data_IF_319686120793
#
_entry.id   IF_319686120793
#
_cell.length_a   1.000
_cell.length_b   1.000
_cell.length_c   1.000
_cell.angle_alpha   90.00
_cell.angle_beta   90.00
_cell.angle_gamma   90.00
#
_symmetry.space_group_name_H-M   'P 1'
#
loop_
_entity.id
_entity.type
_entity.pdbx_description
1 polymer ?
#
# COMPACT_ATOMS: atom_id res chain seq x y z
N UNK A 1 -6.95 -5.20 20.69
CA UNK A 1 -5.63 -5.22 20.21
C UNK A 1 -5.40 -3.85 21.31
N UNK A 2 -4.15 -3.95 22.24
CA UNK A 2 -3.54 -2.87 23.31
C UNK A 2 -3.12 -1.00 22.00
N UNK A 3 -3.42 -0.54 22.60
CA UNK A 3 -3.09 0.90 22.17
C UNK A 3 -1.35 1.07 21.40
N UNK A 4 -0.66 -0.05 22.70
CA UNK A 4 0.86 0.06 22.62
C UNK A 4 1.27 -0.89 21.34
N UNK A 5 0.31 -2.04 21.37
CA UNK A 5 0.08 -2.94 20.13
C UNK A 5 0.02 -2.57 18.44
N UNK A 6 -0.75 -1.34 18.90
CA UNK A 6 -1.36 -0.53 17.31
C UNK A 6 -0.18 -0.05 16.92
N UNK A 7 0.51 1.07 17.80
CA UNK A 7 1.42 1.68 18.08
C UNK A 7 2.66 1.06 17.07
N UNK A 8 2.69 -0.14 17.71
CA UNK A 8 4.08 -0.60 17.07
C UNK A 8 3.56 -1.54 15.82
N UNK A 9 2.65 -1.93 15.50
CA UNK A 9 2.23 -2.30 14.59
C UNK A 9 2.20 -1.35 13.04
N UNK A 10 1.49 -0.04 13.52
CA UNK A 10 1.57 0.94 12.41
C UNK A 10 3.26 1.43 12.18
N UNK A 11 3.91 1.28 13.29
CA UNK A 11 5.54 2.07 13.02
C UNK A 11 6.03 0.95 11.98
N UNK A 12 6.06 -0.56 12.02
CA UNK A 12 6.45 -1.17 11.16
C UNK A 12 5.83 -1.26 9.90
N UNK A 13 4.19 -0.89 9.64
CA UNK A 13 4.29 -0.33 8.38
C UNK A 13 5.63 0.25 7.38
N UNK A 14 5.93 1.37 8.80
CA UNK A 14 6.55 2.82 8.08
C UNK A 14 8.19 1.97 7.68
N UNK A 15 8.31 1.02 8.70
CA UNK A 15 10.39 0.06 8.51
C UNK A 15 9.84 -0.70 6.83
N UNK A 16 8.83 -1.68 6.76
CA UNK A 16 8.47 -2.24 5.62
C UNK A 16 8.20 -1.49 4.54
N UNK A 17 7.75 -0.68 4.20
CA UNK A 17 8.27 0.75 3.11
C UNK A 17 9.28 0.94 2.85
N UNK A 18 9.96 1.51 3.76
CA UNK A 18 11.41 1.60 3.38
C UNK A 18 12.41 0.49 2.83
N UNK A 19 12.08 -0.60 3.26
CA UNK A 19 12.56 -1.76 3.10
C UNK A 19 12.47 -2.27 1.22
N UNK A 20 11.20 -2.17 1.58
CA UNK A 20 10.61 -2.68 0.00
C UNK A 20 10.57 -1.69 -0.80
N UNK A 21 10.39 -0.23 -0.85
CA UNK A 21 10.51 0.10 -1.99
C UNK A 21 11.92 1.31 -2.15
N UNK A 22 12.92 1.21 -1.01
CA UNK A 22 14.65 2.00 -1.51
C UNK A 22 15.39 0.55 -0.88
N UNK A 23 14.32 -0.89 -0.83
CA UNK A 23 15.60 -2.31 -0.38
C UNK A 23 16.84 -2.12 0.29
N UNK A 24 16.17 -1.29 1.52
CA UNK A 24 16.89 -1.21 2.45
C UNK A 24 16.68 -2.56 3.51
N UNK A 25 17.97 -3.16 4.28
CA UNK A 25 17.74 -4.01 5.10
C UNK A 25 16.54 -3.82 6.14
N UNK A 26 15.92 -4.43 7.34
CA UNK A 26 15.19 -4.50 8.29
C UNK A 26 16.05 -3.09 9.53
N UNK A 27 16.65 -4.37 9.82
CA UNK A 27 17.83 -3.75 10.83
C UNK A 27 18.62 -2.63 10.53
N UNK A 28 19.05 -1.90 9.10
CA UNK A 28 19.93 -0.84 8.67
C UNK A 28 18.71 0.11 8.86
N UNK A 29 17.24 -0.14 8.69
CA UNK A 29 16.10 1.22 9.10
C UNK A 29 15.99 1.59 10.35
N UNK A 30 16.36 0.54 11.40
CA UNK A 30 16.27 0.59 12.61
C UNK A 30 17.48 1.55 13.50
N UNK A 31 18.64 0.69 12.95
CA UNK A 31 19.82 1.16 13.55
C UNK A 31 19.71 2.99 12.95
N UNK A 32 19.46 3.25 11.62
CA UNK A 32 19.89 4.74 10.93
C UNK A 32 18.35 5.37 11.16
N UNK A 33 17.89 5.26 11.81
CA UNK A 33 16.03 6.26 12.12
C UNK A 33 16.32 7.41 11.86
N UNK A 34 17.33 8.47 12.31
CA UNK A 34 18.17 9.68 12.09
C UNK A 34 18.21 10.24 10.60
N UNK A 35 19.10 9.58 9.89
CA UNK A 35 19.26 9.48 8.80
C UNK A 35 18.13 9.39 7.70
N UNK A 36 17.19 8.46 8.10
CA UNK A 36 15.91 8.40 6.96
C UNK A 36 15.08 9.35 7.36
N UNK A 37 14.90 9.95 8.57
CA UNK A 37 14.06 11.07 8.73
C UNK A 37 13.80 12.13 7.19
N UNK A 38 14.53 12.43 6.56
CA UNK A 38 14.60 13.35 5.60
C UNK A 38 13.89 12.45 4.54
N UNK A 39 14.06 11.29 4.24
CA UNK A 39 13.59 10.60 3.22
C UNK A 39 11.99 9.91 3.85
N UNK A 40 11.86 10.60 4.82
CA UNK A 40 10.42 9.64 5.76
C UNK A 40 9.19 10.28 4.96
N UNK A 41 9.36 12.14 4.89
CA UNK A 41 8.57 12.60 3.80
C UNK A 41 8.01 12.32 2.42
N UNK A 42 8.90 11.66 2.55
CA UNK A 42 8.04 11.14 0.82
C UNK A 42 7.84 9.79 1.01
N UNK A 43 7.34 9.15 2.30
CA UNK A 43 6.80 7.98 2.18
C UNK A 43 5.04 8.12 2.39
N UNK A 44 4.74 7.41 1.69
CA UNK A 44 3.47 6.72 1.66
C UNK A 44 2.43 6.85 3.29
N UNK A 45 3.29 6.50 3.63
CA UNK A 45 2.66 6.14 5.73
C UNK A 45 2.85 7.42 5.83
N UNK A 46 3.15 8.61 5.56
CA UNK A 46 2.58 9.61 6.41
C UNK A 46 1.47 10.55 5.36
N UNK A 47 0.76 9.44 4.20
CA UNK A 47 -0.57 10.36 3.58
C UNK A 47 -1.34 9.40 4.39
N UNK A 48 -1.01 8.40 5.14
CA UNK A 48 -1.85 7.24 5.88
C UNK A 48 -2.38 7.85 7.28
N UNK A 49 -1.24 7.54 7.71
CA UNK A 49 -0.40 7.32 9.54
C UNK A 49 -0.30 8.47 9.85
N UNK A 50 -1.06 9.16 10.85
CA UNK A 50 -0.30 9.82 12.42
C UNK A 50 -0.78 9.46 13.53
N UNK A 51 0.63 9.15 14.26
CA UNK A 51 -0.03 8.40 15.59
C UNK A 51 0.69 9.75 16.68
N UNK A 52 0.66 10.77 16.21
CA UNK A 52 0.85 11.92 17.61
C UNK A 52 -0.30 12.15 17.93
N UNK A 53 -0.16 12.30 19.29
CA UNK A 53 -0.91 13.09 19.62
C UNK A 53 -1.65 13.90 20.17
N UNK A 54 -1.04 14.65 19.76
CA UNK A 54 -0.64 16.48 19.65
C UNK A 54 -0.56 17.14 18.33
N UNK A 55 -1.50 16.70 17.31
CA UNK A 55 -0.95 18.17 15.92
C UNK A 55 -1.00 19.14 16.30
N UNK A 56 0.35 19.95 16.40
CA UNK A 56 0.46 21.53 16.31
C UNK A 56 0.30 22.06 15.02
N UNK A 57 -0.29 21.32 14.23
CA UNK A 57 -0.05 21.71 12.89
C UNK A 57 -1.22 20.78 12.29
N UNK A 58 -2.34 21.22 11.20
CA UNK A 58 -3.01 20.64 10.30
C UNK A 58 -2.22 18.88 9.87
N UNK A 59 -2.58 17.79 10.24
CA UNK A 59 -2.14 16.60 9.55
C UNK A 59 -2.91 16.32 8.77
N UNK A 60 -2.78 16.11 7.60
CA UNK A 60 -3.37 15.74 6.11
C UNK A 60 -2.99 14.06 6.49
N UNK A 61 -3.10 13.40 7.07
CA UNK A 61 -2.62 12.16 7.29
C UNK A 61 -4.79 11.29 7.57
N UNK A 62 -4.90 10.37 6.78
CA UNK A 62 -6.24 9.96 6.23
C UNK A 62 -6.70 9.84 8.36
N UNK A 63 -5.68 8.87 8.56
CA UNK A 63 -5.61 8.33 9.91
C UNK A 63 -4.88 8.56 10.92
N UNK A 64 -5.68 8.84 11.68
CA UNK A 64 -5.17 9.87 13.49
C UNK A 64 -5.15 7.69 13.98
N UNK A 65 -4.24 8.38 15.69
CA UNK A 65 -4.46 7.08 16.55
C UNK A 65 -5.87 6.86 16.80
N UNK A 66 -6.41 8.01 17.11
CA UNK A 66 -7.79 7.79 18.12
C UNK A 66 -9.00 6.81 16.86
N UNK A 67 -8.76 7.25 15.70
CA UNK A 67 -9.43 6.77 14.70
C UNK A 67 -9.08 5.27 14.76
N UNK A 68 -7.95 4.92 14.97
CA UNK A 68 -7.38 3.88 14.41
C UNK A 68 -8.00 2.82 15.63
N UNK A 69 -8.17 3.55 16.68
CA UNK A 69 -7.99 2.71 18.26
C UNK A 69 -9.33 1.96 17.84
N UNK A 70 -10.89 3.17 17.39
CA UNK A 70 -12.03 3.37 17.45
C UNK A 70 -12.63 1.91 16.48
N UNK A 71 -11.47 1.50 15.39
CA UNK A 71 -11.64 0.27 14.30
C UNK A 71 -11.74 -1.32 15.16
N UNK A 72 -12.52 -1.75 14.78
CA UNK A 72 -12.13 -3.30 14.81
C UNK A 72 -11.41 -3.60 13.56
N UNK A 73 -11.00 -5.18 13.97
CA UNK A 73 -9.81 -6.09 13.38
C UNK A 73 -9.90 -5.95 11.52
N UNK A 74 -11.46 -6.41 11.55
CA UNK A 74 -12.01 -5.96 9.77
C UNK A 74 -11.58 -4.72 9.12
N UNK A 75 -11.80 -3.38 10.56
CA UNK A 75 -11.68 -1.99 9.49
C UNK A 75 -10.22 -2.08 9.39
N UNK A 76 -9.49 -2.35 10.40
CA UNK A 76 -8.21 -2.16 10.14
C UNK A 76 -7.21 -2.97 9.17
N UNK A 77 -7.56 -4.18 9.09
CA UNK A 77 -7.24 -4.85 8.15
C UNK A 77 -7.34 -4.13 6.99
N UNK A 78 -8.75 -3.46 5.99
CA UNK A 78 -8.94 -2.47 5.61
C UNK A 78 -7.70 -1.40 4.81
N UNK A 79 -7.68 -0.79 5.92
CA UNK A 79 -6.71 0.52 5.94
C UNK A 79 -5.76 0.08 5.92
N UNK A 80 -4.70 -1.11 6.26
CA UNK A 80 -3.81 -1.93 6.25
C UNK A 80 -3.57 -1.88 4.58
N UNK A 81 -4.13 -3.24 4.06
CA UNK A 81 -4.64 -3.04 2.66
C UNK A 81 -4.08 -2.17 1.70
N UNK A 82 -4.88 -1.27 1.99
CA UNK A 82 -5.28 0.12 1.26
C UNK A 82 -3.55 0.67 1.40
N UNK A 83 -3.48 1.11 2.65
CA UNK A 83 -1.79 1.53 2.44
C UNK A 83 -0.53 0.80 1.74
N UNK A 84 -0.96 -0.78 1.53
CA UNK A 84 -0.07 -1.32 1.04
C UNK A 84 -0.40 -1.47 -0.15
N UNK A 85 -1.12 -1.79 -0.72
CA UNK A 85 -1.46 -1.33 -2.38
C UNK A 85 -1.32 0.02 -2.72
N UNK A 86 -0.88 1.12 -1.89
CA UNK A 86 -0.61 2.94 -2.21
C UNK A 86 0.60 2.52 -2.45
N UNK A 87 1.26 1.77 -1.41
CA UNK A 87 3.10 1.80 -1.61
C UNK A 87 3.21 0.72 -2.76
N UNK A 88 2.46 -0.42 -2.87
CA UNK A 88 3.43 -1.21 -4.14
C UNK A 88 3.04 -0.13 -5.45
N UNK A 89 1.66 0.58 -5.59
CA UNK A 89 1.44 1.15 -6.79
C UNK A 89 2.28 2.52 -7.09
N UNK A 90 2.85 3.02 -6.05
CA UNK A 90 3.99 4.19 -6.06
C UNK A 90 5.68 3.38 -6.27
N UNK A 91 5.72 2.06 -5.66
CA UNK A 91 6.99 2.01 -6.79
C UNK A 91 6.85 1.29 -8.03
N UNK A 92 5.84 1.23 -8.30
CA UNK A 92 5.33 0.79 -10.34
C UNK A 92 5.44 2.01 -10.95
N UNK A 93 5.01 2.71 -10.04
CA UNK A 93 5.02 4.39 -10.50
C UNK A 93 6.50 4.68 -11.17
N UNK A 94 7.17 4.69 -9.82
CA UNK A 94 8.50 4.92 -9.57
C UNK A 94 9.54 4.42 -10.89
N UNK A 95 9.38 3.02 -11.08
CA UNK A 95 9.78 2.03 -12.05
C UNK A 95 9.64 2.46 -13.19
N UNK A 96 8.20 3.17 -13.64
CA UNK A 96 7.91 3.83 -15.29
C UNK A 96 6.56 3.39 -15.86
N UNK A 97 5.73 2.77 -14.94
CA UNK A 97 4.34 2.79 -15.14
C UNK A 97 3.77 3.73 -15.85
N UNK A 98 3.15 3.92 -17.60
CA UNK A 98 2.35 5.08 -17.96
C UNK A 98 0.92 4.57 -17.14
N UNK A 99 0.39 5.80 -16.81
CA UNK A 99 -1.13 6.22 -16.62
C UNK A 99 -1.87 6.53 -17.80
N UNK A 100 -1.68 5.59 -18.52
CA UNK A 100 -2.92 5.64 -19.52
C UNK A 100 -3.86 4.20 -20.38
N UNK A 101 -5.03 4.57 -19.83
CA UNK A 101 -5.98 3.54 -20.12
C UNK A 101 -5.86 2.03 -19.30
N UNK A 102 -6.98 2.17 -18.44
CA UNK A 102 -7.20 0.86 -17.59
C UNK A 102 -8.34 0.02 -18.01
N UNK A 103 -8.78 0.38 -19.18
CA UNK A 103 -9.95 0.02 -20.08
C UNK A 103 -8.92 -1.44 -20.86
N UNK A 104 -7.90 -1.85 -20.82
CA UNK A 104 -7.41 -2.55 -22.02
C UNK A 104 -8.21 -3.95 -22.10
N UNK A 105 -9.04 -4.47 -23.21
CA UNK A 105 -9.85 -5.71 -22.80
C UNK A 105 -9.33 -7.21 -22.33
N UNK A 106 -7.68 -7.14 -22.31
CA UNK A 106 -6.97 -8.25 -21.83
C UNK A 106 -6.79 -8.12 -20.20
N UNK A 107 -6.26 -6.74 -19.68
CA UNK A 107 -6.80 -6.93 -18.10
C UNK A 107 -7.83 -6.79 -17.99
N UNK A 108 -9.35 -6.10 -18.23
CA UNK A 108 -10.44 -6.06 -18.02
C UNK A 108 -10.72 -8.13 -17.73
N UNK A 109 -10.46 -8.76 -19.14
CA UNK A 109 -10.55 -9.98 -19.20
C UNK A 109 -10.02 -10.42 -17.58
N UNK A 110 -8.62 -10.90 -17.54
CA UNK A 110 -7.98 -10.89 -16.46
C UNK A 110 -8.09 -10.70 -15.12
N UNK A 111 -8.71 -9.43 -14.80
CA UNK A 111 -9.67 -9.22 -13.82
C UNK A 111 -11.03 -9.89 -13.48
N UNK A 112 -11.71 -10.74 -14.36
CA UNK A 112 -12.98 -10.94 -14.39
C UNK A 112 -14.12 -9.80 -14.62
N UNK A 113 -13.66 -8.63 -15.44
CA UNK A 113 -14.31 -7.85 -15.11
C UNK A 113 -14.94 -7.36 -16.87
N UNK A 114 -16.02 -6.72 -17.04
CA UNK A 114 -16.56 -6.41 -18.57
C UNK A 114 -15.52 -5.41 -19.08
N UNK A 115 -15.98 -5.23 -20.33
CA UNK A 115 -15.30 -4.59 -21.12
C UNK A 115 -15.84 -2.63 -20.92
N UNK A 116 -16.93 -2.11 -20.53
CA UNK A 116 -17.28 -1.43 -19.75
C UNK A 116 -17.20 -0.88 -18.28
N UNK A 117 -16.43 -1.63 -17.94
CA UNK A 117 -16.07 -1.34 -16.73
C UNK A 117 -15.60 -0.29 -15.77
N UNK A 118 -15.81 0.79 -15.23
CA UNK A 118 -15.21 1.77 -14.88
C UNK A 118 -13.98 1.88 -14.29
N UNK A 119 -13.11 3.04 -14.03
CA UNK A 119 -11.85 2.53 -13.73
C UNK A 119 -12.08 2.57 -11.75
N UNK A 120 -13.23 2.62 -11.37
CA UNK A 120 -13.05 2.60 -10.08
C UNK A 120 -13.18 0.90 -9.65
N UNK A 121 -14.08 0.33 -10.48
CA UNK A 121 -14.52 -1.13 -9.96
C UNK A 121 -13.09 -1.92 -10.47
N UNK A 122 -12.15 -1.66 -11.80
CA UNK A 122 -10.88 -2.07 -12.48
C UNK A 122 -10.30 -1.82 -10.98
N UNK A 123 -9.87 -0.55 -10.62
CA UNK A 123 -9.04 -0.87 -9.55
C UNK A 123 -9.53 -1.45 -8.14
N UNK A 124 -10.46 -1.64 -7.73
CA UNK A 124 -11.44 -2.75 -6.95
C UNK A 124 -10.55 -4.33 -7.14
N UNK A 125 -11.38 -4.67 -8.19
CA UNK A 125 -10.59 -6.12 -8.60
C UNK A 125 -9.78 -6.22 -8.45
N UNK A 126 -8.73 -5.30 -9.30
CA UNK A 126 -7.14 -5.82 -9.01
C UNK A 126 -6.82 -5.29 -8.00
N UNK A 127 -7.36 -4.88 -6.78
CA UNK A 127 -6.82 -4.77 -5.59
C UNK A 127 -7.52 -5.86 -4.74
N UNK A 128 -8.38 -6.30 -5.02
CA UNK A 128 -8.84 -8.04 -4.62
C UNK A 128 -7.97 -9.01 -4.82
N UNK A 129 -7.51 -8.84 -5.93
CA UNK A 129 -6.78 -9.59 -7.00
C UNK A 129 -5.19 -10.17 -6.44
N UNK A 130 -4.71 -8.35 -6.09
CA UNK A 130 -3.65 -8.56 -5.21
C UNK A 130 -3.21 -8.76 -3.91
N UNK A 131 -4.17 -8.78 -3.07
CA UNK A 131 -4.43 -9.42 -1.58
C UNK A 131 -4.62 -10.94 -1.89
N UNK A 132 -5.51 -11.51 -2.39
CA UNK A 132 -5.50 -12.70 -2.82
C UNK A 132 -4.38 -13.39 -3.22
N UNK A 133 -3.41 -12.64 -3.99
CA UNK A 133 -2.49 -13.21 -4.56
C UNK A 133 -0.65 -13.04 -3.39
N UNK A 134 -1.03 -12.28 -2.83
CA UNK A 134 -0.06 -11.41 -2.20
C UNK A 134 0.62 -12.84 -1.69
N UNK A 135 1.83 -12.59 -1.56
CA UNK A 135 2.83 -13.73 -1.44
C UNK A 135 3.12 -13.58 0.43
N UNK A 136 3.25 -12.75 0.81
CA UNK A 136 3.30 -12.43 2.61
C UNK A 136 1.69 -12.88 3.35
N UNK A 137 0.72 -13.14 2.62
CA UNK A 137 -0.32 -13.51 3.00
C UNK A 137 -0.94 -14.47 2.58
N UNK A 138 0.30 -15.82 2.10
CA UNK A 138 0.17 -17.32 1.89
C UNK A 138 -0.51 -17.35 0.02
N UNK A 139 -0.63 -15.82 -0.17
CA UNK A 139 -1.04 -16.08 -1.95
C UNK A 139 0.28 -17.08 -2.97
N UNK A 140 -0.34 -16.96 -4.17
CA UNK A 140 0.11 -17.46 -5.28
C UNK A 140 1.11 -16.32 -5.83
N UNK A 141 2.46 -16.59 -5.27
CA UNK A 141 3.40 -15.49 -6.00
C UNK A 141 3.51 -15.37 -7.67
N UNK A 142 3.35 -16.71 -8.44
CA UNK A 142 3.10 -16.53 -9.64
C UNK A 142 2.02 -15.68 -10.09
N UNK A 143 0.91 -16.22 -9.93
CA UNK A 143 0.05 -15.56 -9.92
C UNK A 143 -0.53 -13.91 -9.99
N UNK A 144 0.62 -13.28 -8.39
CA UNK A 144 0.67 -12.28 -8.18
C UNK A 144 1.72 -11.73 -8.84
N UNK A 145 2.60 -12.00 -9.83
CA UNK A 145 3.60 -11.55 -10.95
C UNK A 145 3.05 -11.38 -12.03
N UNK A 146 2.20 -12.57 -12.44
CA UNK A 146 1.16 -12.85 -13.71
C UNK A 146 0.10 -11.04 -13.87
N UNK A 147 -0.71 -10.89 -12.39
CA UNK A 147 -1.24 -9.72 -12.06
C UNK A 147 -0.65 -8.25 -12.35
N UNK A 148 0.65 -8.52 -12.08
CA UNK A 148 1.54 -7.33 -12.34
C UNK A 148 2.03 -7.28 -13.96
N UNK A 149 2.49 -8.43 -14.13
CA UNK A 149 3.10 -8.32 -15.78
C UNK A 149 2.00 -7.63 -16.66
N UNK A 150 0.63 -7.93 -16.69
CA UNK A 150 -0.77 -7.68 -17.20
C UNK A 150 -0.77 -6.06 -16.70
N UNK A 151 -0.59 -5.84 -15.90
CA UNK A 151 -0.87 -3.94 -15.27
C UNK A 151 0.20 -3.50 -16.05
N UNK A 152 1.63 -4.01 -16.10
CA UNK A 152 2.18 -3.15 -16.82
C UNK A 152 2.23 -3.11 -18.38
N UNK A 153 2.03 -4.52 -18.65
CA UNK A 153 1.58 -4.66 -20.41
C UNK A 153 0.93 -3.52 -21.09
N UNK A 154 -0.21 -3.05 -20.20
CA UNK A 154 -1.65 -2.29 -20.30
C UNK A 154 -1.71 -1.06 -19.90
N UNK A 155 -1.20 -0.72 -19.04
CA UNK A 155 -0.83 0.74 -18.35
C UNK A 155 0.53 1.32 -18.75
N UNK A 156 0.24 1.44 -20.12
CA UNK A 156 1.49 2.08 -21.16
C UNK A 156 0.96 3.38 -21.56
#
# INVERSE_FOLDING_TARGET
MSRRELKHKIRELKIMEFVIRYGYTYDFVIQNRTALEKKADSLIWHIFFNLQEKCRRKCEARYNLETLEKMDKAALKEVIDEYWFTVYYQIYKEQGLPMGEWASPELLNYLGLPFGSDENRIKKRFRELCKRYHPDSGGDADKFMELMDIAEKHLK
#
